data_IF_851857029030
#
_entry.id   IF_851857029030
#
_cell.length_a   1.000
_cell.length_b   1.000
_cell.length_c   1.000
_cell.angle_alpha   90.00
_cell.angle_beta   90.00
_cell.angle_gamma   90.00
#
_symmetry.space_group_name_H-M   'P 1'
#
loop_
_entity.id
_entity.type
_entity.pdbx_description
1 polymer ?
#
# COMPACT_ATOMS: atom_id res chain seq x y z
N UNK A 1 16.23 -1.57 -25.81
CA UNK A 1 16.26 -2.48 -26.12
C UNK A 1 15.79 -3.71 -27.48
N UNK A 2 16.42 -4.72 -27.35
CA UNK A 2 16.30 -5.49 -28.91
C UNK A 2 16.04 -6.94 -28.68
N UNK A 3 14.75 -7.79 -29.25
CA UNK A 3 14.59 -8.65 -29.22
C UNK A 3 15.59 -9.51 -30.19
N UNK A 4 16.59 -10.40 -29.63
CA UNK A 4 17.93 -10.92 -30.52
C UNK A 4 17.77 -12.22 -30.77
N UNK A 5 16.24 -12.67 -30.57
CA UNK A 5 15.75 -13.95 -30.82
C UNK A 5 15.55 -14.30 -32.42
N UNK A 6 15.08 -15.02 -33.00
CA UNK A 6 14.91 -15.07 -34.30
C UNK A 6 13.55 -15.83 -34.61
N UNK A 7 12.97 -16.43 -33.73
CA UNK A 7 11.73 -17.17 -33.59
C UNK A 7 10.20 -16.44 -33.16
N UNK A 8 10.54 -16.03 -31.62
CA UNK A 8 9.67 -15.46 -30.76
C UNK A 8 9.81 -14.66 -30.30
N UNK A 9 8.16 -13.58 -30.36
CA UNK A 9 7.77 -12.31 -30.27
C UNK A 9 8.16 -12.05 -28.50
N UNK A 10 8.60 -11.11 -27.73
CA UNK A 10 8.29 -10.94 -26.31
C UNK A 10 8.66 -10.09 -25.88
N UNK A 11 8.39 -9.45 -24.75
CA UNK A 11 8.54 -8.26 -23.84
C UNK A 11 9.79 -8.36 -22.60
N UNK A 12 10.60 -7.45 -22.72
CA UNK A 12 11.40 -7.38 -21.71
C UNK A 12 11.67 -6.24 -20.36
N UNK A 13 11.77 -6.41 -19.43
CA UNK A 13 11.35 -5.35 -17.95
C UNK A 13 13.36 -4.73 -18.11
N UNK A 14 13.03 -3.68 -18.30
CA UNK A 14 14.37 -2.76 -17.64
C UNK A 14 14.23 -2.26 -16.77
N UNK A 15 14.93 -3.24 -15.55
CA UNK A 15 15.43 -2.27 -14.30
C UNK A 15 16.90 -1.26 -13.99
N UNK A 16 16.23 -0.24 -13.41
CA UNK A 16 17.00 0.88 -12.88
C UNK A 16 17.54 0.72 -11.44
N UNK A 17 18.83 0.00 -11.29
CA UNK A 17 19.20 0.52 -9.99
C UNK A 17 20.79 1.60 -9.64
N UNK A 18 20.39 1.81 -8.15
CA UNK A 18 21.17 3.07 -7.88
C UNK A 18 22.06 2.51 -6.90
N UNK A 19 23.37 2.86 -6.86
CA UNK A 19 24.22 2.91 -5.54
C UNK A 19 24.79 4.46 -4.86
N UNK A 20 24.07 4.39 -3.95
CA UNK A 20 23.75 5.56 -3.14
C UNK A 20 25.19 5.56 -2.36
N UNK A 21 25.87 6.98 -2.27
CA UNK A 21 27.26 6.84 -1.16
C UNK A 21 27.20 6.52 -0.26
N UNK A 22 28.00 5.55 0.40
CA UNK A 22 28.26 5.58 1.71
C UNK A 22 28.78 6.81 2.44
N UNK A 23 27.83 7.64 3.16
CA UNK A 23 27.94 8.64 4.17
C UNK A 23 27.92 8.35 5.30
N UNK A 24 27.48 8.74 6.24
CA UNK A 24 26.85 8.90 7.36
C UNK A 24 26.39 7.76 7.92
N UNK A 25 24.90 7.90 6.90
CA UNK A 25 24.19 6.40 6.78
C UNK A 25 24.64 5.17 5.85
N UNK A 26 24.68 4.13 6.13
CA UNK A 26 25.56 3.09 5.75
C UNK A 26 23.84 2.60 4.66
N UNK A 27 24.19 2.56 3.42
CA UNK A 27 23.03 2.25 2.60
C UNK A 27 23.29 0.68 1.74
N UNK A 28 22.05 0.38 1.56
CA UNK A 28 22.60 -0.88 0.36
C UNK A 28 23.31 -1.39 -0.69
N UNK A 29 23.61 -2.03 -1.28
CA UNK A 29 24.44 -1.68 -2.35
C UNK A 29 23.94 -1.24 -3.63
N UNK A 30 22.58 -1.68 -4.16
CA UNK A 30 22.26 -1.37 -5.28
C UNK A 30 20.34 -1.27 -4.34
N UNK A 31 19.95 0.36 -4.74
CA UNK A 31 18.58 0.22 -4.56
C UNK A 31 17.71 0.32 -6.03
N UNK A 32 16.56 -0.68 -5.73
CA UNK A 32 15.72 -0.15 -7.37
C UNK A 32 14.88 1.56 -7.21
N UNK A 33 15.29 2.23 -8.43
CA UNK A 33 14.88 3.31 -8.59
C UNK A 33 13.71 3.63 -9.62
N UNK A 34 14.00 2.80 -10.41
CA UNK A 34 13.04 2.56 -11.82
C UNK A 34 12.45 1.03 -12.77
N UNK A 35 11.82 0.94 -13.17
CA UNK A 35 11.96 -0.11 -14.06
C UNK A 35 10.75 0.56 -15.46
N UNK A 36 10.48 -0.21 -16.24
CA UNK A 36 9.52 -0.37 -17.56
C UNK A 36 9.84 -1.64 -17.90
N UNK A 37 8.69 -2.00 -19.18
CA UNK A 37 8.35 -3.04 -19.54
C UNK A 37 8.48 -2.48 -21.33
N UNK A 38 8.66 -3.33 -22.10
CA UNK A 38 8.55 -3.32 -23.38
C UNK A 38 8.08 -3.27 -24.29
N UNK A 39 7.03 -3.42 -24.89
CA UNK A 39 5.83 -3.45 -25.37
C UNK A 39 6.13 -5.17 -26.65
N UNK A 40 5.18 -5.78 -27.11
CA UNK A 40 5.90 -7.14 -27.63
C UNK A 40 6.83 -6.52 -28.20
N UNK A 41 8.10 -6.96 -28.77
CA UNK A 41 8.87 -7.52 -29.96
C UNK A 41 8.96 -8.25 -30.80
N UNK A 42 8.76 -8.17 -32.00
CA UNK A 42 9.29 -9.95 -32.78
C UNK A 42 10.36 -9.61 -32.84
N UNK A 43 11.00 -10.83 -33.70
CA UNK A 43 12.76 -10.80 -33.32
C UNK A 43 13.48 -9.88 -34.77
N UNK A 44 14.02 -9.79 -33.78
CA UNK A 44 15.26 -8.53 -34.52
C UNK A 44 14.41 -7.26 -34.09
N UNK A 45 13.08 -6.81 -33.83
CA UNK A 45 12.32 -5.44 -33.33
C UNK A 45 13.52 -5.02 -32.50
N UNK A 46 13.63 -3.84 -32.36
CA UNK A 46 13.98 -2.60 -30.91
C UNK A 46 13.24 -1.31 -30.88
N UNK A 47 13.18 -1.25 -29.51
CA UNK A 47 12.37 -0.11 -29.02
C UNK A 47 13.31 0.74 -27.75
N UNK A 48 13.43 2.06 -28.71
CA UNK A 48 13.91 2.56 -27.10
C UNK A 48 13.33 2.93 -26.04
N UNK A 49 13.49 3.24 -25.14
CA UNK A 49 12.83 3.18 -23.46
C UNK A 49 13.50 4.42 -22.90
N UNK A 50 12.58 5.34 -22.61
CA UNK A 50 12.92 6.46 -20.96
C UNK A 50 12.62 6.41 -20.06
N UNK A 51 12.80 6.07 -18.97
CA UNK A 51 12.25 5.69 -17.54
C UNK A 51 12.56 6.75 -16.71
N UNK A 52 12.19 7.04 -16.15
CA UNK A 52 11.93 8.46 -15.22
C UNK A 52 12.01 8.13 -13.89
N UNK A 53 12.75 8.77 -13.00
CA UNK A 53 12.37 8.49 -11.83
C UNK A 53 12.98 9.63 -10.38
N UNK A 54 12.01 10.39 -9.41
CA UNK A 54 12.75 11.24 -8.81
C UNK A 54 13.78 11.35 -7.97
N UNK A 55 14.68 12.82 -7.50
CA UNK A 55 15.88 12.19 -7.08
C UNK A 55 15.12 11.81 -5.38
N UNK A 56 14.48 12.42 -4.98
CA UNK A 56 13.90 11.65 -3.82
C UNK A 56 14.10 10.31 -3.37
N UNK A 57 13.80 9.27 -4.66
CA UNK A 57 14.01 7.83 -4.94
C UNK A 57 15.13 7.13 -3.84
N UNK A 58 16.15 8.23 -4.13
CA UNK A 58 17.21 7.80 -4.11
C UNK A 58 17.70 8.69 -2.52
N UNK A 59 16.99 9.58 -1.64
CA UNK A 59 17.13 9.65 -0.43
C UNK A 59 17.01 8.88 0.45
N UNK A 60 17.81 9.06 1.91
CA UNK A 60 17.47 8.29 2.99
C UNK A 60 17.58 9.06 4.14
N UNK A 61 16.74 8.28 5.32
CA UNK A 61 16.18 9.42 5.83
C UNK A 61 17.16 9.31 7.09
N UNK A 62 17.76 10.72 7.66
CA UNK A 62 18.19 10.75 8.60
C UNK A 62 17.70 10.86 9.92
N UNK A 63 16.89 10.03 10.94
CA UNK A 63 16.95 10.14 12.43
C UNK A 63 17.56 11.19 13.16
N UNK A 64 17.97 11.62 13.20
CA UNK A 64 18.75 13.17 13.48
C UNK A 64 18.59 14.16 13.37
N UNK A 65 18.73 14.57 11.55
CA UNK A 65 17.77 15.97 10.89
C UNK A 65 16.73 15.59 11.11
N UNK A 66 15.91 14.21 11.20
CA UNK A 66 14.44 13.70 11.09
C UNK A 66 14.15 14.55 9.45
N UNK A 67 14.65 14.29 8.72
CA UNK A 67 15.05 14.34 7.32
C UNK A 67 15.00 13.10 6.09
N UNK A 68 14.33 13.33 5.16
CA UNK A 68 14.54 12.50 4.21
C UNK A 68 15.95 13.40 3.35
N UNK A 69 17.31 12.74 3.19
CA UNK A 69 18.81 13.70 2.93
C UNK A 69 19.28 13.07 1.34
N UNK A 70 19.64 13.53 0.90
CA UNK A 70 20.80 13.01 0.02
C UNK A 70 22.49 13.31 -0.14
N UNK A 71 22.96 12.35 0.57
CA UNK A 71 24.40 12.66 0.61
C UNK A 71 25.42 13.12 -0.63
N UNK A 72 26.60 13.51 -0.35
CA UNK A 72 27.02 14.30 -1.21
C UNK A 72 28.06 13.02 -1.57
N UNK A 73 28.70 13.03 -2.88
CA UNK A 73 29.27 11.70 -3.74
C UNK A 73 28.75 11.54 -4.66
N UNK A 74 28.98 10.25 -5.19
CA UNK A 74 28.99 9.85 -6.54
C UNK A 74 27.30 8.48 -6.67
N UNK A 75 27.13 8.86 -7.45
CA UNK A 75 25.40 7.96 -7.58
C UNK A 75 25.77 6.94 -8.99
N UNK A 76 25.53 5.69 -8.54
CA UNK A 76 26.12 5.15 -9.88
C UNK A 76 24.90 4.30 -10.41
N UNK A 77 24.48 4.75 -11.32
CA UNK A 77 23.44 3.90 -12.15
C UNK A 77 23.65 3.06 -12.92
N UNK A 78 22.81 1.96 -12.49
CA UNK A 78 23.09 0.50 -13.23
C UNK A 78 21.69 0.05 -13.72
N UNK A 79 22.49 -0.49 -14.98
CA UNK A 79 20.61 -1.02 -16.17
C UNK A 79 20.72 -2.43 -16.62
N UNK A 80 20.11 -3.09 -15.96
CA UNK A 80 19.65 -4.40 -16.56
C UNK A 80 18.57 -5.01 -16.55
N UNK A 81 18.40 -6.39 -16.54
CA UNK A 81 16.37 -6.76 -16.45
C UNK A 81 16.96 -7.41 -15.16
N UNK A 82 18.17 -7.93 -14.44
CA UNK A 82 18.05 -7.93 -13.02
C UNK A 82 19.21 -7.26 -11.87
N UNK A 83 19.01 -7.79 -10.88
CA UNK A 83 20.05 -6.62 -10.19
C UNK A 83 21.51 -6.78 -10.25
N UNK A 84 21.89 -8.38 -10.22
CA UNK A 84 23.19 -8.78 -10.49
C UNK A 84 23.90 -8.97 -11.85
N UNK A 85 22.95 -8.55 -12.73
CA UNK A 85 23.52 -8.72 -13.81
C UNK A 85 23.27 -7.44 -15.09
N UNK A 86 22.77 -6.43 -13.93
CA UNK A 86 22.40 -4.75 -14.24
C UNK A 86 24.26 -4.47 -14.36
N UNK A 87 24.31 -3.58 -15.84
CA UNK A 87 25.60 -2.60 -16.00
C UNK A 87 25.97 -1.18 -15.55
N UNK A 88 26.57 -1.35 -15.00
CA UNK A 88 26.73 0.28 -14.82
C UNK A 88 26.95 1.14 -16.01
N UNK A 89 26.20 2.40 -16.00
CA UNK A 89 25.38 2.77 -17.10
C UNK A 89 25.67 4.32 -17.46
N UNK A 90 25.98 4.90 -15.80
CA UNK A 90 26.01 6.82 -15.86
C UNK A 90 26.34 6.58 -14.74
N UNK A 91 26.34 8.12 -14.24
CA UNK A 91 26.01 8.49 -12.68
C UNK A 91 26.17 9.89 -12.78
N UNK A 92 25.62 10.47 -11.44
CA UNK A 92 25.36 11.58 -10.88
C UNK A 92 26.61 11.76 -9.84
N UNK A 93 27.00 12.98 -9.91
CA UNK A 93 27.77 13.29 -8.38
C UNK A 93 27.47 14.81 -7.77
N UNK A 94 26.91 14.30 -6.35
CA UNK A 94 26.40 15.43 -5.73
C UNK A 94 27.13 16.52 -5.02
N UNK A 95 27.39 17.71 -4.92
CA UNK A 95 28.49 18.17 -4.95
C UNK A 95 28.30 18.73 -3.06
N UNK A 96 27.07 18.49 -2.28
CA UNK A 96 27.20 18.51 -0.85
C UNK A 96 25.80 17.84 -0.85
N UNK A 97 25.27 18.19 0.81
CA UNK A 97 24.36 17.30 1.52
C UNK A 97 23.01 17.70 1.17
N UNK A 98 21.93 17.45 0.74
CA UNK A 98 21.03 18.12 0.12
C UNK A 98 19.36 17.23 1.01
N UNK A 99 19.03 18.85 1.81
CA UNK A 99 17.58 18.06 2.19
C UNK A 99 16.61 18.11 1.44
N UNK A 100 15.71 17.24 1.32
CA UNK A 100 15.09 16.57 0.23
C UNK A 100 13.07 17.51 0.69
N UNK A 101 12.90 16.65 1.99
CA UNK A 101 11.78 16.78 2.52
C UNK A 101 12.84 16.95 4.51
N UNK A 102 11.81 17.80 5.09
CA UNK A 102 12.15 17.94 6.45
C UNK A 102 10.66 18.01 7.17
N UNK A 103 11.02 16.40 7.95
CA UNK A 103 10.01 15.92 8.87
C UNK A 103 10.21 16.46 10.30
N UNK A 104 8.85 15.32 11.01
CA UNK A 104 9.09 15.21 12.25
C UNK A 104 9.52 13.70 12.66
N UNK A 105 10.41 13.87 13.46
CA UNK A 105 10.23 12.21 13.73
C UNK A 105 9.32 11.32 14.66
N UNK A 106 9.05 10.09 13.91
CA UNK A 106 8.11 9.07 14.44
C UNK A 106 7.86 7.73 14.98
N UNK A 107 7.43 7.33 15.77
CA UNK A 107 7.34 5.74 16.09
C UNK A 107 8.99 5.64 16.97
N UNK A 108 9.20 6.50 17.81
CA UNK A 108 10.06 6.41 18.27
C UNK A 108 10.32 5.49 19.46
N UNK A 109 11.80 4.56 19.49
CA UNK A 109 11.62 3.46 20.08
C UNK A 109 11.44 3.29 21.53
N UNK A 110 11.30 2.29 22.27
CA UNK A 110 11.37 2.88 23.84
C UNK A 110 12.31 2.22 24.43
N UNK A 111 13.06 1.14 23.75
CA UNK A 111 14.38 1.03 24.01
C UNK A 111 15.61 0.86 22.70
N UNK A 112 16.56 1.11 23.12
CA UNK A 112 17.85 1.25 21.93
C UNK A 112 17.57 -0.53 21.75
N UNK A 113 18.00 -0.36 19.96
CA UNK A 113 17.32 -1.40 19.07
C UNK A 113 19.16 -1.62 18.75
N UNK A 114 19.47 -2.96 18.73
CA UNK A 114 20.80 -3.77 18.45
C UNK A 114 20.76 -3.79 16.74
N UNK A 115 21.19 -3.18 16.14
CA UNK A 115 20.64 -3.15 14.49
C UNK A 115 22.35 -4.26 13.85
N UNK A 116 21.61 -4.91 13.18
CA UNK A 116 22.60 -5.97 12.44
C UNK A 116 23.51 -4.86 11.52
N UNK A 117 24.58 -4.41 11.51
CA UNK A 117 25.13 -3.22 10.66
C UNK A 117 26.16 -4.60 9.35
N UNK A 118 26.42 -4.36 7.93
CA UNK A 118 26.77 -4.86 7.07
C UNK A 118 28.79 -4.33 7.43
N UNK A 119 29.72 -5.94 7.42
CA UNK A 119 30.96 -5.37 8.03
C UNK A 119 31.49 -3.59 6.77
N UNK A 120 32.14 -2.85 7.11
CA UNK A 120 31.95 -1.32 7.27
C UNK A 120 33.51 -1.64 5.35
N UNK A 121 34.39 -2.62 5.97
CA UNK A 121 35.37 -3.46 5.30
C UNK A 121 34.88 -3.81 3.64
N UNK A 122 33.51 -4.59 3.87
CA UNK A 122 32.88 -4.59 2.53
C UNK A 122 32.42 -3.80 2.01
N UNK A 123 31.25 -2.95 2.93
CA UNK A 123 31.08 -2.14 1.93
C UNK A 123 31.64 -0.65 1.36
N UNK A 124 33.14 -0.46 1.85
CA UNK A 124 34.03 0.38 0.90
C UNK A 124 34.79 -0.38 -0.16
N UNK A 125 34.85 -1.38 0.10
CA UNK A 125 35.61 -2.13 -1.21
C UNK A 125 34.70 -2.16 -2.12
N UNK A 126 33.55 -2.72 -2.25
CA UNK A 126 32.27 -2.55 -2.83
C UNK A 126 32.00 -1.51 -3.69
N UNK A 127 32.19 -0.15 -3.15
CA UNK A 127 32.06 1.50 -3.38
C UNK A 127 33.24 1.66 -4.06
N UNK A 128 34.07 1.28 -3.76
CA UNK A 128 35.59 1.96 -4.26
C UNK A 128 35.31 0.65 -5.90
N UNK A 129 35.17 -0.29 -5.75
CA UNK A 129 35.39 -1.17 -7.16
C UNK A 129 34.49 -0.84 -7.92
N UNK A 130 33.29 -0.59 -8.12
CA UNK A 130 32.40 0.24 -8.61
C UNK A 130 32.89 2.39 -9.31
N UNK A 131 33.52 2.68 -8.10
CA UNK A 131 34.38 3.77 -8.54
C UNK A 131 35.37 3.73 -9.36
N UNK A 132 36.14 2.26 -9.73
CA UNK A 132 37.10 2.05 -10.28
C UNK A 132 36.54 1.88 -11.78
N UNK A 133 35.41 1.40 -12.02
CA UNK A 133 34.88 0.56 -12.91
C UNK A 133 34.16 1.68 -13.42
N UNK A 134 33.30 2.53 -13.08
CA UNK A 134 33.33 3.67 -13.63
C UNK A 134 34.61 4.62 -14.67
N UNK A 135 35.52 4.63 -13.83
CA UNK A 135 36.32 5.66 -14.25
C UNK A 135 37.32 4.93 -15.70
N UNK A 136 36.90 3.13 -15.38
CA UNK A 136 37.74 2.15 -16.79
C UNK A 136 36.89 2.37 -17.67
N UNK A 137 35.45 2.81 -17.58
CA UNK A 137 34.87 2.43 -18.63
C UNK A 137 34.68 4.37 -19.16
N UNK A 138 35.37 5.23 -18.61
CA UNK A 138 35.19 6.68 -19.15
C UNK A 138 33.90 7.48 -18.61
N UNK A 139 32.88 6.96 -17.76
CA UNK A 139 32.02 7.30 -17.41
C UNK A 139 31.66 8.71 -16.25
N UNK A 140 31.91 9.61 -17.21
CA UNK A 140 31.75 11.15 -16.48
C UNK A 140 30.31 11.32 -15.92
N UNK A 141 30.84 11.52 -14.48
CA UNK A 141 29.57 11.68 -13.96
C UNK A 141 29.18 13.38 -13.75
N UNK A 142 27.65 13.05 -14.17
CA UNK A 142 26.46 14.49 -14.61
C UNK A 142 26.37 15.01 -12.84
N UNK A 143 26.92 16.29 -12.86
CA UNK A 143 27.05 17.27 -11.50
C UNK A 143 25.95 17.80 -10.93
N UNK A 144 25.45 17.64 -10.01
CA UNK A 144 24.22 18.16 -9.22
C UNK A 144 24.48 18.88 -8.17
N UNK A 145 23.85 20.21 -7.81
CA UNK A 145 24.11 20.79 -6.73
C UNK A 145 23.11 20.76 -6.32
N UNK A 146 23.59 20.46 -4.86
CA UNK A 146 22.02 20.93 -3.85
C UNK A 146 21.74 22.04 -3.53
N UNK A 147 22.25 23.44 -4.04
CA UNK A 147 21.81 24.26 -3.55
C UNK A 147 20.34 24.26 -5.01
N UNK A 148 20.49 23.63 -6.24
CA UNK A 148 20.03 23.52 -6.92
C UNK A 148 18.33 22.46 -6.52
N UNK A 149 18.46 21.77 -5.43
CA UNK A 149 17.36 20.84 -5.01
C UNK A 149 16.89 21.69 -4.03
N UNK A 150 15.00 21.66 -4.41
CA UNK A 150 14.35 22.75 -3.52
C UNK A 150 14.25 21.51 -1.74
N UNK A 151 13.97 22.14 -0.55
CA UNK A 151 13.33 21.75 0.55
C UNK A 151 11.81 21.70 0.79
N UNK A 152 11.64 20.37 0.80
CA UNK A 152 10.25 20.99 1.23
C UNK A 152 9.79 20.38 2.48
N UNK A 153 9.45 21.61 3.37
CA UNK A 153 8.56 21.14 4.61
C UNK A 153 7.46 20.89 4.57
N UNK A 154 7.58 19.79 5.71
CA UNK A 154 6.21 19.11 5.98
C UNK A 154 5.57 20.19 7.28
N UNK A 155 4.10 20.99 7.04
CA UNK A 155 3.09 21.35 7.51
C UNK A 155 2.44 20.02 8.19
N UNK A 156 2.57 20.26 9.80
CA UNK A 156 1.85 19.31 10.44
C UNK A 156 1.10 20.14 11.16
N UNK A 157 -0.66 19.97 10.35
CA UNK A 157 -1.63 20.67 10.81
C UNK A 157 -2.14 20.00 12.14
N UNK A 158 -2.79 21.10 12.65
CA UNK A 158 -3.42 20.77 13.88
C UNK A 158 -5.18 20.26 13.18
N UNK A 159 -5.85 19.30 13.66
CA UNK A 159 -6.75 18.56 13.42
C UNK A 159 -7.69 20.26 13.58
N UNK A 160 -8.69 20.49 12.36
CA UNK A 160 -9.51 21.40 12.85
C UNK A 160 -10.62 20.92 13.93
N UNK A 161 -10.99 21.73 14.68
CA UNK A 161 -12.13 21.58 15.68
C UNK A 161 -13.44 21.75 14.90
N UNK A 162 -13.24 22.41 13.42
CA UNK A 162 -14.60 22.20 12.64
C UNK A 162 -14.25 21.67 11.53
N UNK A 163 -14.80 20.66 11.11
CA UNK A 163 -14.57 20.43 9.60
C UNK A 163 -15.05 21.38 8.24
N UNK A 164 -14.45 21.75 7.18
CA UNK A 164 -15.02 22.49 6.40
C UNK A 164 -15.96 21.75 5.39
N UNK A 165 -16.82 22.44 5.04
CA UNK A 165 -18.24 22.30 3.88
C UNK A 165 -19.02 21.30 4.61
N UNK A 166 -20.01 20.51 3.47
CA UNK A 166 -20.97 19.97 3.80
C UNK A 166 -20.47 18.39 5.01
N UNK A 167 -19.52 17.88 4.89
CA UNK A 167 -18.83 16.88 6.02
C UNK A 167 -19.14 17.25 7.28
N UNK A 168 -18.66 18.53 7.60
CA UNK A 168 -18.45 19.35 8.91
C UNK A 168 -20.01 19.81 9.49
N UNK A 169 -20.99 20.52 8.28
CA UNK A 169 -22.16 20.41 8.35
C UNK A 169 -23.32 19.18 8.91
N UNK A 170 -22.47 18.11 8.21
CA UNK A 170 -23.89 17.21 8.80
C UNK A 170 -22.97 16.32 10.24
N UNK A 171 -21.29 16.51 10.83
CA UNK A 171 -20.78 16.24 11.42
C UNK A 171 -21.61 16.57 13.02
N UNK A 172 -21.90 17.94 12.65
CA UNK A 172 -22.06 19.37 13.45
C UNK A 172 -23.45 19.26 14.06
N UNK A 173 -24.47 18.30 13.27
CA UNK A 173 -25.83 17.98 13.54
C UNK A 173 -26.13 16.63 13.91
N UNK A 174 -25.08 15.83 14.08
CA UNK A 174 -25.27 14.35 14.55
C UNK A 174 -24.98 14.70 15.84
N UNK A 175 -25.88 13.45 16.90
CA UNK A 175 -25.60 13.26 17.96
C UNK A 175 -24.29 12.87 18.25
N UNK A 176 -23.72 12.19 19.29
CA UNK A 176 -22.47 11.70 19.66
C UNK A 176 -22.90 10.32 19.21
N UNK A 177 -23.78 9.67 19.72
CA UNK A 177 -24.58 8.24 19.19
C UNK A 177 -24.08 7.89 17.74
N UNK A 178 -24.78 8.74 16.97
CA UNK A 178 -24.83 8.95 15.51
C UNK A 178 -23.36 8.82 14.63
N UNK A 179 -22.55 9.25 15.50
CA UNK A 179 -20.99 9.94 15.21
C UNK A 179 -20.48 8.37 15.31
N UNK A 180 -20.54 7.58 17.05
CA UNK A 180 -20.06 6.73 17.11
C UNK A 180 -20.69 5.44 16.23
N UNK A 181 -21.66 5.24 15.40
CA UNK A 181 -22.64 4.82 14.84
C UNK A 181 -21.84 4.77 13.92
N UNK A 182 -21.60 5.40 12.64
CA UNK A 182 -21.26 5.77 11.64
C UNK A 182 -19.27 5.43 11.70
N UNK A 183 -18.50 5.43 12.87
CA UNK A 183 -17.34 5.17 13.13
C UNK A 183 -17.39 3.95 13.54
N UNK A 184 -18.37 3.36 13.60
CA UNK A 184 -18.13 1.38 14.20
C UNK A 184 -18.50 0.94 12.94
N UNK A 185 -19.25 1.66 11.85
CA UNK A 185 -19.86 0.93 11.12
C UNK A 185 -21.29 -0.23 11.09
N UNK A 186 -21.83 -0.47 10.00
CA UNK A 186 -23.14 -1.16 10.95
C UNK A 186 -23.19 -2.40 11.42
N UNK A 187 -24.15 -2.66 12.61
CA UNK A 187 -23.94 -4.02 13.76
C UNK A 187 -24.94 -4.76 13.50
N UNK A 188 -25.93 -4.33 12.08
CA UNK A 188 -26.73 -4.90 12.24
C UNK A 188 -28.25 -5.27 12.94
N UNK A 189 -29.45 -5.08 12.87
CA UNK A 189 -30.65 -5.73 13.63
C UNK A 189 -30.40 -6.54 14.08
N UNK A 190 -29.38 -7.37 14.28
CA UNK A 190 -29.23 -9.12 14.82
C UNK A 190 -28.03 -8.81 15.68
N UNK A 191 -28.68 -8.76 16.68
CA UNK A 191 -27.35 -8.20 17.88
C UNK A 191 -26.50 -9.30 18.46
N UNK A 192 -26.41 -10.53 17.63
CA UNK A 192 -25.67 -11.07 17.69
C UNK A 192 -24.17 -11.48 16.60
N UNK A 193 -24.00 -10.86 15.99
CA UNK A 193 -22.64 -10.57 14.97
C UNK A 193 -21.83 -9.30 15.43
N UNK A 194 -20.64 -10.51 15.38
CA UNK A 194 -19.64 -9.78 15.90
C UNK A 194 -18.51 -9.30 14.76
N UNK A 195 -18.96 -8.97 13.66
CA UNK A 195 -18.62 -8.62 12.41
C UNK A 195 -19.25 -7.61 11.32
N UNK A 196 -20.38 -7.29 12.30
CA UNK A 196 -20.85 -6.37 11.79
C UNK A 196 -22.51 -6.94 10.88
N UNK A 197 -22.91 -6.13 10.06
CA UNK A 197 -23.99 -6.56 8.96
C UNK A 197 -23.44 -6.97 7.32
N UNK A 198 -22.54 -7.69 8.12
CA UNK A 198 -22.05 -8.19 6.61
C UNK A 198 -23.29 -8.88 5.61
N UNK A 199 -23.19 -8.59 4.29
CA UNK A 199 -24.33 -8.63 2.91
C UNK A 199 -25.77 -8.36 3.33
N UNK A 200 -26.16 -7.52 3.56
CA UNK A 200 -27.42 -7.10 4.01
C UNK A 200 -27.90 -6.70 2.42
N UNK A 201 -27.18 -5.25 2.08
CA UNK A 201 -27.25 -4.63 0.55
C UNK A 201 -26.99 -6.04 -0.42
N UNK A 202 -25.32 -6.31 0.04
CA UNK A 202 -24.67 -7.26 -1.31
C UNK A 202 -24.14 -8.33 -0.26
N UNK A 203 -24.83 -9.45 -1.11
CA UNK A 203 -24.64 -10.62 -0.26
C UNK A 203 -23.43 -11.03 -0.22
N UNK A 204 -22.52 -11.28 0.96
CA UNK A 204 -21.07 -11.69 1.06
C UNK A 204 -19.95 -10.45 1.08
N UNK A 205 -20.61 -9.33 1.30
CA UNK A 205 -20.22 -7.70 1.38
C UNK A 205 -19.48 -8.21 2.41
N UNK A 206 -17.97 -7.90 2.68
CA UNK A 206 -17.32 -8.06 4.16
C UNK A 206 -18.09 -7.14 5.47
N UNK A 207 -18.16 -5.88 4.94
CA UNK A 207 -19.38 -4.58 5.86
C UNK A 207 -20.01 -3.78 5.37
N UNK A 208 -20.81 -2.74 5.93
CA UNK A 208 -21.50 -2.12 5.05
C UNK A 208 -21.26 -0.88 6.12
N UNK A 209 -21.37 0.46 5.81
CA UNK A 209 -21.61 1.55 6.92
C UNK A 209 -22.94 1.49 7.04
N UNK A 210 -23.33 2.07 8.15
CA UNK A 210 -24.49 2.85 8.72
C UNK A 210 -25.74 3.02 8.02
N UNK A 211 -27.15 2.79 8.16
CA UNK A 211 -28.12 3.75 7.53
C UNK A 211 -28.39 5.00 8.37
N UNK A 212 -27.78 5.27 9.57
CA UNK A 212 -28.30 6.64 10.32
C UNK A 212 -27.83 7.78 9.65
N UNK A 213 -27.05 7.93 8.59
CA UNK A 213 -27.28 9.07 8.07
C UNK A 213 -28.08 9.16 6.51
N UNK A 214 -28.42 8.02 6.23
CA UNK A 214 -29.37 8.27 4.82
C UNK A 214 -30.27 8.27 4.49
N UNK A 215 -31.25 8.86 5.66
CA UNK A 215 -32.38 9.51 5.46
C UNK A 215 -32.13 10.85 5.81
N UNK A 216 -33.13 11.94 5.25
CA UNK A 216 -33.46 13.37 5.76
C UNK A 216 -32.41 13.88 7.35
N UNK A 217 -32.02 15.24 6.85
CA UNK A 217 -31.76 15.77 6.03
C UNK A 217 -30.40 15.74 5.38
N UNK A 218 -29.78 14.08 6.14
CA UNK A 218 -28.44 14.38 5.35
C UNK A 218 -28.16 13.79 3.60
N UNK A 219 -29.27 12.53 3.50
CA UNK A 219 -28.53 12.10 2.65
C UNK A 219 -27.49 11.74 2.68
N UNK A 220 -26.59 10.74 3.16
CA UNK A 220 -25.54 10.17 3.27
C UNK A 220 -25.66 8.82 2.90
N UNK A 221 -25.63 8.00 1.52
CA UNK A 221 -25.71 6.76 1.11
C UNK A 221 -24.84 5.57 1.95
N UNK A 222 -25.16 4.83 2.61
CA UNK A 222 -24.72 3.44 2.71
C UNK A 222 -23.86 3.40 1.72
N UNK A 223 -22.52 2.40 1.65
CA UNK A 223 -21.88 1.78 1.25
C UNK A 223 -21.14 0.35 1.42
N UNK A 224 -21.06 -0.55 0.98
CA UNK A 224 -21.03 -1.59 0.52
C UNK A 224 -19.53 -2.05 0.58
N UNK A 225 -18.72 -3.32 1.49
CA UNK A 225 -17.39 -3.20 1.63
C UNK A 225 -16.98 -4.58 0.97
N UNK A 226 -16.49 -4.53 -0.29
CA UNK A 226 -16.14 -6.27 -0.62
C UNK A 226 -14.82 -6.65 -0.42
N UNK A 227 -14.36 -7.48 0.18
CA UNK A 227 -12.67 -8.51 0.29
C UNK A 227 -12.36 -9.13 -0.71
N UNK A 228 -11.21 -9.60 -0.46
CA UNK A 228 -10.89 -10.24 -1.83
C UNK A 228 -9.46 -9.34 -2.51
N UNK A 229 -7.81 -9.82 -2.41
CA UNK A 229 -7.30 -9.08 -3.00
C UNK A 229 -6.89 -10.02 -4.48
N UNK A 230 -7.20 -11.27 -4.59
CA UNK A 230 -7.45 -11.70 -5.88
C UNK A 230 -8.73 -11.57 -6.80
N UNK A 231 -9.53 -11.00 -6.13
CA UNK A 231 -10.62 -10.67 -7.15
C UNK A 231 -11.83 -10.31 -6.31
N UNK A 232 -12.86 -9.76 -6.45
CA UNK A 232 -14.22 -10.06 -4.88
C UNK A 232 -14.52 -10.90 -4.80
N UNK A 233 -14.88 -11.00 -3.28
CA UNK A 233 -15.20 -12.34 -2.45
C UNK A 233 -16.29 -12.20 -2.15
N UNK A 234 -17.57 -12.15 -3.17
CA UNK A 234 -19.26 -11.89 -2.52
C UNK A 234 -19.39 -13.66 -2.81
N UNK A 235 -20.46 -13.64 -1.92
CA UNK A 235 -21.74 -15.25 -1.82
C UNK A 235 -21.93 -15.22 -3.17
N UNK A 236 -21.44 -16.61 -3.60
CA UNK A 236 -21.74 -17.24 -4.88
C UNK A 236 -23.26 -17.59 -5.25
N UNK A 237 -23.81 -18.16 -3.51
CA UNK A 237 -25.43 -18.47 -4.34
C UNK A 237 -25.99 -17.58 -3.25
N UNK A 238 -27.02 -16.90 -3.20
CA UNK A 238 -28.10 -15.84 -2.11
C UNK A 238 -29.62 -15.97 -2.29
N UNK A 239 -30.59 -16.08 -1.60
CA UNK A 239 -31.70 -16.29 -1.75
C UNK A 239 -32.52 -14.90 -1.47
N UNK A 240 -33.52 -14.98 -2.15
CA UNK A 240 -34.89 -13.65 -1.97
C UNK A 240 -35.59 -14.59 -1.54
N UNK A 241 -36.45 -13.84 -0.77
CA UNK A 241 -37.57 -14.15 -0.11
C UNK A 241 -38.81 -12.91 -0.21
N UNK A 242 -39.95 -13.05 -0.84
CA UNK A 242 -40.49 -11.39 -0.73
C UNK A 242 -40.16 -10.04 -0.78
N UNK A 243 -39.26 -10.19 -1.77
CA UNK A 243 -38.35 -9.42 -2.25
C UNK A 243 -37.34 -8.71 -1.32
N UNK A 244 -36.98 -9.52 -0.54
CA UNK A 244 -35.35 -9.60 0.73
C UNK A 244 -34.57 -10.89 0.25
N UNK A 245 -33.25 -10.04 0.37
CA UNK A 245 -32.67 -11.33 0.88
C UNK A 245 -32.59 -12.13 2.12
N UNK A 246 -32.42 -13.37 2.04
CA UNK A 246 -32.80 -13.40 3.12
C UNK A 246 -31.53 -13.79 4.25
N UNK A 247 -31.41 -13.50 5.29
CA UNK A 247 -30.71 -13.27 6.00
C UNK A 247 -29.49 -14.64 6.18
N UNK A 248 -28.02 -14.92 5.90
CA UNK A 248 -27.52 -15.93 6.24
C UNK A 248 -26.89 -15.77 7.70
N UNK A 249 -26.94 -17.16 8.31
CA UNK A 249 -25.81 -16.88 9.57
C UNK A 249 -24.69 -16.77 9.52
N UNK A 250 -23.99 -16.32 10.45
CA UNK A 250 -22.80 -15.80 10.88
C UNK A 250 -21.92 -16.38 9.67
N UNK A 251 -21.57 -18.03 9.74
CA UNK A 251 -20.27 -18.56 9.38
C UNK A 251 -20.52 -18.48 7.82
N UNK A 252 -22.12 -18.29 7.20
CA UNK A 252 -21.81 -18.54 5.89
C UNK A 252 -22.00 -16.81 5.61
N UNK A 253 -21.73 -15.75 6.42
CA UNK A 253 -21.68 -14.75 5.89
C UNK A 253 -20.30 -14.44 5.28
N UNK A 254 -19.12 -15.28 6.12
CA UNK A 254 -17.77 -15.25 6.09
C UNK A 254 -17.34 -15.49 5.12
N UNK A 255 -16.28 -15.02 4.26
CA UNK A 255 -15.27 -15.21 3.71
C UNK A 255 -16.42 -15.93 2.07
N UNK A 256 -17.10 -15.03 2.25
CA UNK A 256 -17.83 -15.58 0.76
C UNK A 256 -18.87 -16.86 1.01
N UNK A 257 -19.05 -17.25 2.33
CA UNK A 257 -19.73 -18.54 2.52
C UNK A 257 -18.54 -19.58 2.51
N UNK A 258 -17.28 -19.24 2.71
CA UNK A 258 -16.26 -20.55 2.65
C UNK A 258 -17.52 -21.64 3.59
N UNK A 259 -17.27 -21.30 4.85
CA UNK A 259 -17.94 -21.78 5.88
C UNK A 259 -19.12 -22.19 6.05
N UNK A 260 -20.32 -22.03 4.86
CA UNK A 260 -21.28 -22.12 5.35
C UNK A 260 -21.99 -23.47 5.55
N UNK A 261 -22.84 -23.29 6.82
CA UNK A 261 -23.49 -24.47 7.10
C UNK A 261 -25.17 -24.90 6.93
N UNK A 262 -25.52 -24.19 6.59
CA UNK A 262 -27.05 -23.68 6.43
C UNK A 262 -27.36 -24.61 4.63
N UNK A 263 -28.26 -25.74 5.12
CA UNK A 263 -28.76 -26.35 3.99
C UNK A 263 -30.33 -25.97 3.31
N UNK A 264 -31.06 -25.53 4.55
CA UNK A 264 -32.28 -24.72 3.80
C UNK A 264 -32.50 -23.68 3.07
N UNK A 265 -33.13 -24.37 1.77
CA UNK A 265 -33.28 -23.13 0.98
C UNK A 265 -34.58 -22.37 0.85
N UNK A 266 -34.69 -21.49 1.22
CA UNK A 266 -36.00 -20.46 1.07
C UNK A 266 -36.01 -19.13 0.53
N UNK A 267 -37.42 -18.96 -0.17
CA UNK A 267 -37.24 -18.29 -1.66
C UNK A 267 -36.84 -19.04 -2.75
N UNK A 268 -36.43 -17.43 -4.07
CA UNK A 268 -35.77 -18.15 -5.07
C UNK A 268 -34.22 -17.84 -5.25
N UNK A 269 -33.39 -18.57 -5.26
CA UNK A 269 -31.77 -18.43 -5.73
C UNK A 269 -31.44 -17.83 -6.58
N UNK A 270 -30.54 -16.85 -6.37
CA UNK A 270 -29.82 -16.55 -7.14
C UNK A 270 -28.44 -16.42 -7.32
N UNK A 271 -27.46 -15.88 -8.19
CA UNK A 271 -26.08 -16.34 -8.53
C UNK A 271 -25.36 -15.10 -8.83
N UNK A 272 -24.42 -14.94 -8.28
CA UNK A 272 -23.48 -13.85 -8.38
C UNK A 272 -22.03 -14.17 -8.70
N UNK A 273 -21.71 -14.08 -9.72
CA UNK A 273 -19.81 -14.86 -9.93
C UNK A 273 -18.27 -13.72 -10.42
N UNK A 274 -17.88 -13.84 -9.01
CA UNK A 274 -16.72 -12.87 -9.32
C UNK A 274 -15.57 -12.96 -10.27
N UNK A 275 -14.66 -12.19 -11.31
CA UNK A 275 -13.73 -13.11 -11.70
C UNK A 275 -12.25 -13.32 -10.27
N UNK A 276 -12.14 -14.35 -10.42
CA UNK A 276 -10.38 -14.20 -9.73
C UNK A 276 -9.45 -13.85 -10.79
N UNK A 277 -8.73 -12.83 -9.71
CA UNK A 277 -7.40 -12.73 -10.23
C UNK A 277 -6.38 -12.86 -9.83
N UNK A 278 -5.09 -13.09 -10.77
CA UNK A 278 -3.67 -13.46 -10.34
C UNK A 278 -3.36 -13.16 -8.76
N UNK A 279 -2.62 -13.31 -7.81
CA UNK A 279 -2.18 -13.06 -6.56
C UNK A 279 -0.82 -12.22 -6.64
N UNK A 280 -1.33 -10.96 -5.83
CA UNK A 280 -0.34 -9.87 -5.80
C UNK A 280 1.23 -10.26 -6.13
N UNK A 281 1.64 -11.05 -5.51
CA UNK A 281 2.96 -11.39 -5.94
C UNK A 281 3.20 -12.05 -7.31
N UNK A 282 2.29 -12.54 -7.99
CA UNK A 282 2.35 -12.89 -9.30
C UNK A 282 1.76 -11.90 -10.43
N UNK A 283 1.19 -11.10 -10.05
CA UNK A 283 0.53 -9.51 -10.49
C UNK A 283 2.41 -8.64 -10.30
N UNK A 284 2.98 -8.66 -9.62
CA UNK A 284 4.30 -7.96 -9.29
C UNK A 284 5.06 -8.40 -10.30
N UNK A 285 5.47 -9.43 -10.40
CA UNK A 285 6.01 -10.36 -11.21
C UNK A 285 6.60 -9.94 -12.51
N UNK A 286 4.72 -9.88 -13.17
CA UNK A 286 5.05 -9.07 -14.42
C UNK A 286 5.53 -8.02 -14.79
N UNK A 287 6.05 -7.02 -13.70
CA UNK A 287 6.58 -5.78 -14.29
C UNK A 287 5.62 -4.59 -14.97
N UNK A 288 4.49 -5.28 -15.28
CA UNK A 288 3.63 -4.32 -15.93
C UNK A 288 2.74 -3.67 -14.87
N UNK A 289 2.88 -2.16 -15.13
CA UNK A 289 1.72 -1.43 -14.81
C UNK A 289 0.73 -1.12 -15.32
N UNK A 290 1.00 -1.36 -16.77
CA UNK A 290 -0.41 -1.19 -17.45
C UNK A 290 -1.20 -2.25 -17.14
N UNK A 291 -0.81 -3.22 -17.06
CA UNK A 291 -1.74 -4.40 -17.07
C UNK A 291 -2.22 -4.87 -15.84
N UNK A 292 -1.39 -4.28 -14.48
CA UNK A 292 -2.11 -4.08 -13.32
C UNK A 292 -3.26 -3.01 -13.45
N UNK A 293 -2.91 -2.05 -13.70
CA UNK A 293 -4.34 -0.41 -14.28
C UNK A 293 -5.31 -1.66 -14.77
N UNK A 294 -4.94 -2.15 -16.15
CA UNK A 294 -6.04 -2.71 -16.81
C UNK A 294 -6.89 -3.80 -16.01
N UNK A 295 -6.61 -4.54 -15.20
CA UNK A 295 -6.63 -5.22 -14.32
C UNK A 295 -8.05 -4.79 -13.38
N UNK A 296 -7.11 -3.36 -12.47
CA UNK A 296 -7.97 -2.43 -11.66
C UNK A 296 -9.48 -2.33 -12.33
N UNK A 297 -9.14 -1.86 -13.82
CA UNK A 297 -10.48 -1.01 -14.50
C UNK A 297 -11.61 -2.57 -14.55
N UNK A 298 -11.33 -3.63 -14.43
CA UNK A 298 -11.97 -5.04 -14.86
C UNK A 298 -12.36 -4.97 -13.22
N UNK A 299 -11.90 -4.90 -12.37
CA UNK A 299 -12.21 -5.15 -11.00
C UNK A 299 -12.90 -3.68 -10.13
N UNK A 300 -13.23 -2.29 -10.76
CA UNK A 300 -13.87 -1.40 -10.83
C UNK A 300 -15.29 -1.39 -11.21
N UNK A 301 -15.30 -2.22 -12.45
CA UNK A 301 -16.73 -2.52 -13.66
C UNK A 301 -17.65 -3.61 -12.66
N UNK A 302 -16.62 -4.71 -11.94
CA UNK A 302 -17.30 -5.26 -11.20
C UNK A 302 -18.25 -5.11 -9.87
N UNK A 303 -17.02 -4.04 -9.11
CA UNK A 303 -17.69 -3.43 -8.41
C UNK A 303 -18.93 -2.63 -8.37
N UNK A 304 -18.76 -1.87 -9.60
CA UNK A 304 -20.07 -1.12 -10.25
C UNK A 304 -21.34 -2.15 -10.04
N UNK A 305 -20.79 -3.05 -11.19
CA UNK A 305 -22.06 -4.06 -11.14
C UNK A 305 -22.62 -4.52 -9.82
N UNK A 306 -21.93 -5.21 -8.64
CA UNK A 306 -22.33 -5.89 -7.35
C UNK A 306 -22.59 -4.88 -6.81
N UNK A 307 -22.37 -3.30 -6.57
CA UNK A 307 -23.34 -2.39 -5.67
C UNK A 307 -22.02 -2.02 -4.68
N UNK A 308 -20.59 -2.20 -5.26
CA UNK A 308 -19.51 -2.58 -4.31
C UNK A 308 -18.98 -0.89 -4.23
N UNK A 309 -18.72 -0.68 -3.31
CA UNK A 309 -17.60 1.33 -2.73
C UNK A 309 -16.75 0.65 -2.88
N UNK A 310 -15.93 0.02 -1.95
CA UNK A 310 -14.82 0.01 -1.48
C UNK A 310 -14.31 -1.46 -1.37
N UNK A 311 -13.44 -1.90 -2.23
CA UNK A 311 -12.70 -3.00 -2.26
C UNK A 311 -11.66 -3.38 -0.75
N UNK A 312 -11.31 -4.05 -0.08
CA UNK A 312 -10.34 -4.00 0.61
C UNK A 312 -9.45 -4.78 0.27
N UNK A 313 -8.93 -4.01 -0.62
CA UNK A 313 -7.32 -4.74 -1.36
C UNK A 313 -7.07 -3.52 -2.16
N UNK A 314 -5.70 -3.00 -2.80
CA UNK A 314 -5.07 -4.40 -3.03
C UNK A 314 -3.88 -4.36 -1.13
N UNK A 315 -3.68 -6.01 -0.92
CA UNK A 315 -2.76 -5.97 0.37
C UNK A 315 -1.18 -5.86 -0.43
N UNK A 316 -0.67 -5.21 0.74
CA UNK A 316 1.19 -4.64 -0.07
C UNK A 316 1.90 -4.73 1.18
N UNK A 317 2.05 -5.27 2.53
CA UNK A 317 2.70 -5.30 2.97
C UNK A 317 4.33 -5.95 2.10
N UNK A 318 5.48 -5.75 3.08
CA UNK A 318 6.56 -5.74 2.68
C UNK A 318 6.92 -7.43 2.86
N UNK A 319 7.39 -8.52 1.69
CA UNK A 319 7.88 -9.46 1.97
C UNK A 319 9.21 -10.08 2.37
N UNK A 320 8.91 -9.55 4.21
CA UNK A 320 10.22 -9.82 5.29
C UNK A 320 10.68 -10.87 5.67
N UNK A 321 9.44 -12.29 5.41
CA UNK A 321 9.95 -13.41 5.94
C UNK A 321 9.31 -14.34 4.96
N UNK A 322 9.67 -15.34 4.44
CA UNK A 322 9.29 -16.35 3.36
C UNK A 322 8.35 -17.12 3.70
N UNK A 323 8.09 -17.39 5.62
CA UNK A 323 7.03 -18.12 6.00
C UNK A 323 5.63 -17.12 6.23
N UNK A 324 5.56 -16.08 5.60
CA UNK A 324 4.30 -14.78 6.34
C UNK A 324 3.30 -15.69 5.18
N UNK A 325 2.46 -16.00 6.20
CA UNK A 325 1.38 -17.06 5.29
C UNK A 325 0.51 -16.07 4.42
N UNK A 326 0.67 -14.89 4.32
CA UNK A 326 -0.10 -13.85 3.59
C UNK A 326 1.01 -13.64 2.36
N UNK A 327 2.11 -13.54 2.25
CA UNK A 327 2.92 -13.15 1.30
C UNK A 327 2.06 -13.17 -0.07
N UNK A 328 0.98 -14.29 -0.69
CA UNK A 328 0.95 -14.73 -1.36
C UNK A 328 0.09 -13.40 -2.11
N UNK A 329 -0.84 -13.18 -1.32
CA UNK A 329 -1.68 -11.40 -1.58
C UNK A 329 -0.83 -10.14 -1.72
N UNK A 330 0.51 -10.20 -1.02
CA UNK A 330 1.17 -8.60 -1.09
C UNK A 330 2.14 -8.76 -2.47
N UNK A 331 2.65 -7.81 -2.72
CA UNK A 331 3.63 -7.43 -3.99
C UNK A 331 5.06 -8.09 -3.96
N UNK A 332 5.66 -7.62 -3.15
CA UNK A 332 7.30 -7.75 -2.62
C UNK A 332 7.94 -7.56 -1.91
N UNK A 333 9.53 -7.54 -2.13
CA UNK A 333 10.05 -7.31 -0.59
C UNK A 333 10.22 -6.00 -0.87
N UNK A 334 10.72 -5.65 -2.22
CA UNK A 334 10.61 -3.90 -2.68
C UNK A 334 9.63 -3.18 -2.76
N UNK A 335 9.87 -1.70 -1.85
CA UNK A 335 8.64 -0.98 -1.67
C UNK A 335 8.30 -0.06 -2.53
N UNK A 336 9.42 -0.10 -4.18
CA UNK A 336 8.83 0.90 -4.75
C UNK A 336 8.13 0.10 -5.84
N UNK A 337 8.39 -1.17 -6.16
CA UNK A 337 7.70 -2.27 -6.95
C UNK A 337 6.28 -2.38 -5.90
N UNK A 338 6.32 -2.56 -4.67
CA UNK A 338 4.79 -2.96 -4.06
C UNK A 338 4.13 -1.65 -4.09
N UNK A 339 4.71 -0.24 -4.00
CA UNK A 339 4.15 1.01 -4.19
C UNK A 339 3.27 1.41 -5.33
N UNK A 340 4.11 1.07 -6.69
CA UNK A 340 3.57 1.20 -8.16
C UNK A 340 2.73 0.39 -8.55
N UNK A 341 3.08 -0.98 -7.91
CA UNK A 341 1.89 -1.85 -8.44
C UNK A 341 0.75 -1.57 -7.44
N UNK A 342 0.64 -1.15 -6.40
CA UNK A 342 -0.56 -0.72 -5.37
C UNK A 342 -1.06 0.45 -6.23
N UNK A 343 -0.33 1.71 -6.91
CA UNK A 343 -1.02 2.70 -7.21
C UNK A 343 -1.40 2.27 -8.22
N UNK A 344 -0.98 1.60 -9.11
CA UNK A 344 -1.43 1.31 -10.49
C UNK A 344 -3.04 0.36 -10.78
N UNK A 345 -2.67 -0.53 -9.82
CA UNK A 345 -4.33 -1.17 -8.84
C UNK A 345 -5.46 -0.05 -8.70
N UNK A 346 -4.75 0.96 -7.85
CA UNK A 346 -6.01 1.77 -7.56
C UNK A 346 -6.06 2.73 -8.68
N UNK A 347 -5.37 3.25 -9.25
CA UNK A 347 -5.30 4.23 -10.34
C UNK A 347 -6.87 3.61 -11.54
N UNK A 348 -6.30 1.95 -11.74
CA UNK A 348 -7.54 1.02 -12.47
C UNK A 348 -8.89 1.09 -11.89
N UNK A 349 -9.43 0.83 -10.84
CA UNK A 349 -10.37 0.56 -9.84
C UNK A 349 -11.03 2.11 -10.18
N UNK A 350 -10.51 3.45 -9.31
CA UNK A 350 -11.06 4.42 -9.24
C UNK A 350 -11.15 5.08 -10.47
N UNK A 351 -10.86 4.45 -11.80
CA UNK A 351 -11.33 4.71 -12.96
C UNK A 351 -12.83 5.07 -12.93
N UNK A 352 -13.83 4.10 -12.51
CA UNK A 352 -14.59 4.01 -12.20
C UNK A 352 -15.40 4.86 -11.36
N UNK A 353 -16.38 5.53 -11.46
CA UNK A 353 -16.89 6.29 -10.99
C UNK A 353 -17.60 5.94 -9.39
N UNK A 354 -16.51 6.36 -8.26
CA UNK A 354 -17.92 5.77 -7.22
C UNK A 354 -17.58 4.35 -6.35
N UNK A 355 -16.36 3.90 -6.71
CA UNK A 355 -15.18 2.73 -6.64
C UNK A 355 -13.94 2.95 -6.19
N UNK A 356 -13.61 2.73 -4.80
CA UNK A 356 -12.72 2.54 -4.31
C UNK A 356 -11.50 1.58 -4.11
N UNK A 357 -9.99 1.97 -3.69
CA UNK A 357 -9.47 0.85 -2.96
C UNK A 357 -9.39 1.48 -1.71
N UNK A 358 -8.84 -0.16 -1.18
CA UNK A 358 -8.51 0.22 0.73
C UNK A 358 -7.57 -0.58 0.76
N UNK A 359 -6.33 0.12 0.66
CA UNK A 359 -4.75 -0.23 0.70
C UNK A 359 -4.39 -0.98 2.13
N UNK A 360 -3.70 -2.23 2.39
CA UNK A 360 -3.37 -2.62 3.43
C UNK A 360 -2.77 -3.78 3.65
N UNK A 361 -1.97 -4.10 4.75
CA UNK A 361 -2.41 -3.59 5.87
C UNK A 361 -1.72 -2.51 6.51
N UNK A 362 -1.95 -1.77 7.15
CA UNK A 362 -0.86 -0.23 7.30
C UNK A 362 -0.64 -0.30 8.90
N UNK A 363 0.59 -0.38 9.45
CA UNK A 363 1.65 -1.09 8.56
C UNK A 363 2.19 -2.25 9.10
N UNK A 364 3.51 -2.67 8.46
CA UNK A 364 3.91 -3.73 9.48
C UNK A 364 3.42 -5.15 9.44
N UNK A 365 2.65 -5.82 8.90
CA UNK A 365 1.84 -6.97 8.90
C UNK A 365 2.67 -8.24 8.14
N UNK A 366 3.83 -8.28 8.86
CA UNK A 366 5.02 -9.21 8.16
C UNK A 366 4.54 -10.55 8.43
N UNK A 367 3.81 -11.02 9.90
CA UNK A 367 4.07 -12.47 10.28
C UNK A 367 2.35 -12.48 10.41
N UNK A 368 1.86 -13.74 10.00
CA UNK A 368 0.95 -14.35 11.02
C UNK A 368 0.53 -14.79 12.13
N UNK A 369 1.43 -15.26 12.76
CA UNK A 369 1.17 -15.91 13.68
C UNK A 369 1.52 -14.72 14.97
N UNK A 370 0.64 -14.44 15.85
CA UNK A 370 -0.21 -13.95 17.11
C UNK A 370 0.02 -12.25 16.58
N UNK A 371 -0.57 -12.21 15.57
CA UNK A 371 -0.62 -11.17 14.43
C UNK A 371 -1.46 -10.23 15.22
N UNK A 372 -2.32 -10.22 16.39
CA UNK A 372 -2.99 -9.70 16.99
C UNK A 372 -1.96 -8.98 18.28
N UNK A 373 -0.90 -9.22 18.41
CA UNK A 373 -0.23 -9.43 20.02
C UNK A 373 1.11 -9.28 19.29
N UNK A 374 1.44 -9.22 18.26
CA UNK A 374 3.13 -8.89 17.79
C UNK A 374 3.25 -7.25 17.81
N UNK A 375 4.39 -7.14 18.22
CA UNK A 375 4.97 -5.43 18.26
C UNK A 375 6.26 -5.86 16.87
N UNK A 376 6.15 -4.95 16.03
CA UNK A 376 7.09 -4.49 15.22
C UNK A 376 8.23 -3.67 15.69
N UNK A 377 8.86 -4.26 16.30
CA UNK A 377 10.19 -3.07 17.04
C UNK A 377 11.33 -2.86 15.41
N UNK A 378 11.18 -1.60 15.10
CA UNK A 378 12.14 -0.70 14.40
C UNK A 378 12.72 0.33 14.80
N UNK A 379 13.82 0.88 13.98
CA UNK A 379 14.21 2.52 14.08
C UNK A 379 13.34 2.77 12.80
N UNK A 380 12.95 4.41 12.57
CA UNK A 380 12.64 5.04 12.29
C UNK A 380 12.50 4.50 11.04
N UNK A 381 13.93 5.07 10.51
CA UNK A 381 14.61 5.05 9.51
C UNK A 381 14.38 3.99 8.35
N UNK A 382 14.25 2.17 9.37
CA UNK A 382 13.70 1.22 8.67
C UNK A 382 12.11 1.47 8.99
N UNK A 383 11.03 1.94 8.72
CA UNK A 383 10.10 2.24 8.89
C UNK A 383 9.87 2.55 7.92
N UNK A 384 9.83 4.07 7.48
CA UNK A 384 9.93 4.76 6.72
C UNK A 384 10.35 4.49 5.02
N UNK A 385 11.73 3.80 4.79
CA UNK A 385 12.36 3.90 4.10
C UNK A 385 11.75 1.94 3.52
N UNK A 386 11.58 0.86 3.75
CA UNK A 386 11.03 0.02 3.67
C UNK A 386 9.50 -0.33 3.87
N UNK A 387 8.86 0.16 5.57
CA UNK A 387 7.84 -0.36 5.76
C UNK A 387 6.48 0.50 5.46
N UNK A 388 6.74 0.93 5.31
CA UNK A 388 5.75 2.72 4.81
C UNK A 388 5.61 3.48 3.33
N UNK A 389 7.59 3.27 2.89
CA UNK A 389 7.47 3.54 1.25
C UNK A 389 6.53 3.24 0.41
N UNK A 390 6.16 1.89 0.20
CA UNK A 390 5.31 1.02 -0.70
C UNK A 390 4.10 2.36 -0.32
N UNK A 391 3.35 2.26 0.86
CA UNK A 391 2.15 2.89 0.86
C UNK A 391 2.36 4.37 0.55
N UNK A 392 3.44 4.76 0.76
CA UNK A 392 3.64 6.58 0.57
C UNK A 392 3.54 6.81 -0.89
N UNK A 393 4.26 6.05 -1.63
CA UNK A 393 4.24 5.62 -3.49
C UNK A 393 2.72 5.46 -3.74
N UNK A 394 1.79 4.50 -2.98
CA UNK A 394 0.39 4.41 -3.44
C UNK A 394 -0.24 5.43 -3.01
N UNK A 395 -0.27 6.29 -2.02
CA UNK A 395 -1.19 7.29 -1.54
C UNK A 395 -0.81 8.32 -2.84
N UNK A 396 0.59 9.00 -2.50
CA UNK A 396 1.20 9.80 -3.54
C UNK A 396 0.67 9.99 -5.07
N UNK A 397 0.86 9.06 -5.59
CA UNK A 397 0.30 9.18 -6.91
C UNK A 397 -1.12 8.42 -7.71
N UNK A 398 -1.91 7.17 -6.32
CA UNK A 398 -2.93 7.25 -6.72
C UNK A 398 -4.44 7.41 -5.20
N UNK A 399 -3.65 8.18 -4.44
CA UNK A 399 -5.13 8.69 -4.17
C UNK A 399 -5.98 7.56 -3.43
N UNK A 400 -5.83 6.84 -3.16
CA UNK A 400 -6.73 5.70 -3.20
C UNK A 400 -7.64 5.73 -1.60
N UNK A 401 -8.97 5.63 -2.16
CA UNK A 401 -10.42 6.31 -1.38
C UNK A 401 -9.82 5.62 0.38
N UNK A 402 -9.17 4.52 1.06
CA UNK A 402 -9.59 4.27 2.02
C UNK A 402 -8.05 3.24 2.46
N UNK A 403 -7.71 3.53 3.71
CA UNK A 403 -6.14 2.79 4.15
C UNK A 403 -7.17 1.84 5.26
N UNK A 404 -6.67 0.40 5.49
CA UNK A 404 -7.04 -0.47 6.52
C UNK A 404 -5.20 -0.99 7.19
N UNK A 405 -5.54 -0.40 9.05
CA UNK A 405 -4.71 -0.35 9.43
C UNK A 405 -4.37 -1.79 9.84
N UNK A 406 -3.50 -2.38 10.45
CA UNK A 406 -2.71 -3.55 10.93
C UNK A 406 -2.83 -3.75 12.35
N UNK A 407 -3.23 -5.34 12.73
CA UNK A 407 -3.40 -5.85 13.60
C UNK A 407 -2.51 -5.50 14.82
N UNK A 408 -0.77 -5.31 14.52
CA UNK A 408 0.46 -5.49 14.95
C UNK A 408 0.84 -3.97 15.63
N UNK A 409 1.74 -3.90 16.40
CA UNK A 409 1.49 -2.55 16.96
C UNK A 409 3.08 -2.55 16.38
N UNK A 410 3.60 -1.21 16.40
CA UNK A 410 4.69 -0.88 15.84
C UNK A 410 5.28 0.16 16.77
N UNK A 411 6.59 -0.34 17.78
CA UNK A 411 7.49 -0.20 18.57
C UNK A 411 6.71 0.23 20.20
N UNK A 412 5.75 -0.52 19.88
CA UNK A 412 4.72 -0.76 21.29
C UNK A 412 3.26 0.39 21.32
N UNK A 413 2.86 0.84 19.89
CA UNK A 413 1.73 1.45 19.93
C UNK A 413 1.13 0.60 18.48
N UNK A 414 0.04 0.78 19.18
CA UNK A 414 -1.15 -0.12 17.85
C UNK A 414 -1.21 0.58 16.87
N UNK A 415 -1.34 -0.08 15.65
CA UNK A 415 -0.99 0.11 14.66
C UNK A 415 -2.83 1.35 14.13
N UNK A 416 -3.54 0.78 14.63
CA UNK A 416 -5.06 1.22 14.72
C UNK A 416 -4.99 2.95 15.46
N UNK A 417 -4.42 2.44 16.91
CA UNK A 417 -4.08 4.10 17.72
C UNK A 417 -2.92 4.83 17.38
N UNK A 418 -1.84 4.34 15.73
CA UNK A 418 -0.88 5.35 16.11
C UNK A 418 -0.72 6.95 15.15
N UNK A 419 -0.78 7.41 16.01
CA UNK A 419 -1.06 9.17 15.29
C UNK A 419 -0.49 9.51 14.41
N UNK A 420 1.26 8.91 14.74
CA UNK A 420 2.40 9.41 14.11
C UNK A 420 2.40 8.48 12.70
N UNK A 421 1.76 7.46 12.71
CA UNK A 421 1.22 7.13 11.25
C UNK A 421 0.42 7.14 10.37
N UNK A 422 -0.96 6.97 11.11
CA UNK A 422 -1.88 7.33 10.27
C UNK A 422 -2.52 8.91 10.16
N UNK A 423 -1.75 9.72 11.61
CA UNK A 423 -2.18 11.44 11.05
C UNK A 423 -0.61 11.93 10.39
N UNK A 424 0.26 12.46 11.33
CA UNK A 424 1.68 12.79 10.49
C UNK A 424 2.01 12.35 9.26
N UNK A 425 2.47 10.99 9.24
CA UNK A 425 3.01 10.38 7.63
C UNK A 425 2.29 10.48 6.89
N UNK A 426 0.93 10.08 6.87
CA UNK A 426 -0.57 9.37 6.00
C UNK A 426 -1.10 10.83 5.47
N UNK A 427 -1.32 11.66 6.40
CA UNK A 427 -2.51 13.18 6.38
C UNK A 427 -1.47 13.80 5.81
N UNK A 428 -0.03 14.11 6.93
CA UNK A 428 0.42 15.75 6.93
C UNK A 428 1.62 15.34 5.88
N UNK A 429 2.26 14.49 5.83
CA UNK A 429 3.22 14.06 5.21
C UNK A 429 3.19 13.38 3.56
N UNK A 430 2.30 13.04 2.97
CA UNK A 430 1.65 12.50 1.93
C UNK A 430 -0.11 12.87 1.22
N UNK A 431 -0.28 13.62 2.16
CA UNK A 431 -1.52 14.13 2.14
C UNK A 431 -2.96 13.52 1.39
N UNK A 432 -2.66 12.37 2.55
CA UNK A 432 -3.68 10.92 2.48
C UNK A 432 -5.17 11.69 2.52
N UNK A 433 -6.18 12.10 1.89
CA UNK A 433 -7.52 12.68 1.99
C UNK A 433 -8.85 11.45 2.08
N UNK A 434 -8.33 10.03 2.18
CA UNK A 434 -9.29 9.29 2.17
C UNK A 434 -9.81 8.47 3.51
N UNK A 435 -10.63 7.75 3.82
CA UNK A 435 -10.84 7.08 5.10
C UNK A 435 -10.02 6.46 5.56
N UNK A 436 -9.65 6.40 7.39
CA UNK A 436 -8.46 5.14 7.77
C UNK A 436 -9.65 4.44 8.41
N UNK A 437 -9.70 3.18 8.15
CA UNK A 437 -10.52 2.21 9.07
C UNK A 437 -9.52 1.29 9.54
N UNK A 438 -10.11 0.59 10.60
CA UNK A 438 -9.24 -1.28 11.02
C UNK A 438 -9.23 -1.87 10.63
N UNK A 439 -8.52 -2.92 10.56
CA UNK A 439 -8.98 -4.68 10.09
C UNK A 439 -9.83 -4.58 11.39
N UNK A 440 -10.51 -5.78 10.87
CA UNK A 440 -12.23 -6.59 11.91
C UNK A 440 -11.48 -6.92 12.91
N UNK A 441 -12.43 -6.71 13.83
CA UNK A 441 -12.64 -6.90 15.36
C UNK A 441 -10.99 -6.07 16.00
N UNK A 442 -10.63 -5.10 15.72
CA UNK A 442 -9.19 -4.57 16.43
C UNK A 442 -9.08 -4.12 17.30
N UNK A 443 -10.36 -3.27 16.93
CA UNK A 443 -11.05 -2.24 19.08
C UNK A 443 -11.95 -3.32 20.00
N UNK A 444 -12.17 -4.48 19.28
CA UNK A 444 -12.97 -5.12 20.14
C UNK A 444 -11.91 -6.45 21.24
N UNK A 445 -10.44 -5.94 20.95
CA UNK A 445 -9.72 -7.58 21.34
C UNK A 445 -9.68 -6.73 22.58
N UNK A 446 -10.24 -7.30 23.85
CA UNK A 446 -10.56 -7.14 25.35
C UNK A 446 -8.78 -7.69 26.12
N UNK A 447 -8.16 -8.48 25.03
CA UNK A 447 -7.31 -8.95 25.12
C UNK A 447 -5.80 -8.55 25.36
N UNK A 448 -5.53 -7.37 24.84
CA UNK A 448 -4.69 -6.24 24.91
C UNK A 448 -4.80 -5.34 25.66
N UNK A 449 -5.60 -5.02 26.31
CA UNK A 449 -6.05 -4.13 27.33
C UNK A 449 -5.88 -2.35 27.11
N UNK A 450 -5.30 -1.83 25.50
CA UNK A 450 -5.46 -0.45 25.33
C UNK A 450 -5.83 0.01 23.69
N UNK A 451 -6.36 -0.66 23.23
CA UNK A 451 -7.69 -0.62 22.03
C UNK A 451 -8.63 0.33 22.52
N UNK A 452 -8.11 1.62 22.72
CA UNK A 452 -9.34 2.51 22.77
C UNK A 452 -9.06 3.36 21.35
N UNK A 453 -10.37 3.12 20.98
CA UNK A 453 -10.04 4.14 19.42
C UNK A 453 -10.46 5.62 19.85
#
# INVERSE_FOLDING_TARGET
VKNTGDTYAGKEVVQIYVSCPQGELVKEFRRLAGFGKTKLLAPGEEQQMTITFPLYQLASYSEDQAAWILEPGKYGIWVGNELNTSVLSGALELDQEAVMVQCENICPLKEELKEIMPFAKKVQARELAWHEELKAKGIVPVAVKAADIPTEKVDYQKIPEVLPGRAGEIVEQMSEEQLVQMATGDPGKDQGNALGSAGISVPGSAAETPLVAAEEPWNVASIALADGPAGLRLKKEYQVENGRIVPTDFLSALEGGFFATSKEKRGTSYYQYCTAIPVGTLLAQTWNLDLVRELGEMIGNEMELFGITLWLAPGMNIHRNPLCGRNFEYYSEDPLLAGMMAASMTLGVQKVPGCGTTIKHYACNNQEDNRMGSDSILSERTLREIYLKGFEIAIKDAQPMSIMTSYNLINGVHAANCYDTCTKAARDEWGFAGAIMTDWTTTNVQIQGECTA
#
